data_IF_555646314713
#
_entry.id   IF_555646314713
#
_cell.length_a   1.000
_cell.length_b   1.000
_cell.length_c   1.000
_cell.angle_alpha   90.00
_cell.angle_beta   90.00
_cell.angle_gamma   90.00
#
_symmetry.space_group_name_H-M   'P 1'
#
loop_
_entity.id
_entity.type
_entity.pdbx_description
1 polymer ?
#
# COMPACT_ATOMS: atom_id res chain seq x y z
N UNK A 1 -31.90 9.64 -8.24
CA UNK A 1 -32.05 11.41 -9.35
C UNK A 1 -30.97 11.91 -9.68
N UNK A 2 -30.66 12.34 -11.11
CA UNK A 2 -29.89 12.58 -11.66
C UNK A 2 -29.35 14.18 -11.06
N UNK A 3 -27.76 14.01 -11.30
CA UNK A 3 -27.20 15.19 -10.40
C UNK A 3 -27.38 16.56 -11.23
N UNK A 4 -28.28 16.68 -12.18
CA UNK A 4 -28.89 17.85 -12.78
C UNK A 4 -30.47 18.11 -11.37
N UNK A 5 -30.75 17.38 -11.15
CA UNK A 5 -32.18 16.98 -10.46
C UNK A 5 -31.57 17.66 -8.79
N UNK A 6 -30.57 17.22 -8.77
CA UNK A 6 -29.89 17.58 -7.36
C UNK A 6 -29.25 18.89 -6.92
N UNK A 7 -28.89 19.62 -8.28
CA UNK A 7 -28.58 21.03 -8.53
C UNK A 7 -29.80 21.98 -8.61
N UNK A 8 -30.29 21.63 -8.75
CA UNK A 8 -32.00 22.44 -9.20
C UNK A 8 -32.68 22.64 -7.42
N UNK A 9 -32.43 21.66 -6.24
CA UNK A 9 -33.30 21.74 -5.13
C UNK A 9 -32.46 22.43 -3.97
N UNK A 10 -32.16 23.79 -3.77
CA UNK A 10 -31.76 24.79 -2.80
C UNK A 10 -31.09 24.44 -1.60
N UNK A 11 -30.32 25.28 -1.82
CA UNK A 11 -28.96 25.66 -0.79
C UNK A 11 -29.06 25.72 1.04
N UNK A 12 -30.53 25.84 1.00
CA UNK A 12 -30.37 25.86 2.68
C UNK A 12 -30.60 24.43 3.73
N UNK A 13 -30.16 23.27 3.51
CA UNK A 13 -29.64 22.30 4.29
C UNK A 13 -28.94 20.90 3.74
N UNK A 14 -27.85 21.06 4.68
CA UNK A 14 -26.56 20.21 4.71
C UNK A 14 -27.43 18.69 4.17
N UNK A 15 -26.84 18.48 3.01
CA UNK A 15 -28.12 16.91 2.68
C UNK A 15 -26.65 15.63 2.54
N UNK A 16 -26.88 14.48 3.06
CA UNK A 16 -26.30 13.15 3.40
C UNK A 16 -26.87 12.47 2.69
N UNK A 17 -26.53 12.35 1.21
CA UNK A 17 -27.25 11.02 0.48
C UNK A 17 -26.29 9.80 0.77
N UNK A 18 -27.22 8.92 1.55
CA UNK A 18 -26.64 7.51 1.71
C UNK A 18 -26.82 6.74 0.12
N UNK A 19 -26.07 6.48 -0.30
CA UNK A 19 -25.93 5.77 -1.50
C UNK A 19 -25.57 4.37 -1.35
N UNK A 20 -26.70 3.20 -1.73
CA UNK A 20 -26.39 2.23 -1.80
C UNK A 20 -25.82 1.92 -3.25
N UNK A 21 -24.38 1.76 -3.38
CA UNK A 21 -23.96 1.69 -4.59
C UNK A 21 -24.30 -0.30 -4.50
N UNK A 22 -25.05 -0.22 -5.72
CA UNK A 22 -25.10 -1.42 -5.88
C UNK A 22 -24.35 -1.55 -7.09
N UNK A 23 -23.57 -3.52 -7.13
CA UNK A 23 -23.02 -4.03 -7.80
C UNK A 23 -23.37 -3.56 -9.31
N UNK A 24 -21.73 -3.15 -9.99
CA UNK A 24 -22.35 -2.63 -11.61
C UNK A 24 -22.30 -4.21 -11.99
N UNK A 25 -22.97 -4.29 -12.86
CA UNK A 25 -22.55 -5.59 -14.21
C UNK A 25 -21.68 -5.12 -15.13
N UNK A 26 -20.32 -5.35 -14.65
CA UNK A 26 -19.41 -5.01 -15.54
C UNK A 26 -19.26 -5.79 -16.93
N UNK A 27 -18.88 -5.59 -18.14
CA UNK A 27 -18.35 -6.80 -19.07
C UNK A 27 -17.53 -7.86 -19.01
N UNK A 28 -18.15 -8.72 -18.86
CA UNK A 28 -16.87 -9.78 -18.78
C UNK A 28 -15.96 -9.56 -19.07
N UNK A 29 -14.56 -9.85 -18.88
CA UNK A 29 -13.08 -10.41 -18.85
C UNK A 29 -13.11 -10.72 -20.05
N UNK A 30 -11.89 -10.22 -21.12
CA UNK A 30 -11.28 -11.71 -22.22
C UNK A 30 -10.23 -11.98 -21.33
N UNK A 31 -10.51 -13.53 -21.70
CA UNK A 31 -9.27 -14.33 -20.87
C UNK A 31 -8.01 -14.40 -21.64
N UNK A 32 -6.95 -13.83 -21.23
CA UNK A 32 -5.83 -13.27 -21.72
C UNK A 32 -5.24 -14.52 -21.84
N UNK A 33 -4.52 -14.68 -22.95
CA UNK A 33 -4.08 -16.16 -23.74
C UNK A 33 -2.59 -15.86 -22.94
N UNK A 34 -1.81 -17.01 -22.38
CA UNK A 34 -0.75 -16.81 -21.81
C UNK A 34 0.42 -16.35 -23.20
N UNK A 35 1.36 -15.39 -23.38
CA UNK A 35 3.00 -15.36 -24.00
C UNK A 35 3.22 -16.81 -23.69
N UNK A 36 4.08 -17.56 -24.52
CA UNK A 36 5.39 -18.37 -24.29
C UNK A 36 6.23 -17.28 -24.32
N UNK A 37 7.52 -17.98 -23.77
CA UNK A 37 9.10 -17.79 -23.79
C UNK A 37 9.13 -16.26 -22.92
N UNK A 38 9.58 -16.30 -21.38
CA UNK A 38 10.45 -15.62 -21.14
C UNK A 38 12.26 -15.29 -21.41
N UNK A 39 12.45 -14.07 -21.90
CA UNK A 39 13.67 -14.48 -22.49
C UNK A 39 14.69 -14.87 -21.44
N UNK A 40 15.61 -15.81 -20.79
CA UNK A 40 16.58 -15.78 -20.38
C UNK A 40 17.68 -15.25 -19.92
N UNK A 41 17.90 -13.92 -20.38
CA UNK A 41 18.49 -13.13 -20.03
C UNK A 41 17.99 -12.15 -19.12
N UNK A 42 17.11 -12.05 -18.50
CA UNK A 42 16.90 -10.71 -17.78
C UNK A 42 16.84 -11.92 -16.46
N UNK A 43 17.39 -12.98 -16.50
CA UNK A 43 17.35 -13.78 -15.28
C UNK A 43 18.64 -13.27 -13.97
N UNK A 44 19.61 -13.12 -15.12
CA UNK A 44 21.09 -12.48 -14.67
C UNK A 44 21.47 -11.03 -14.57
N UNK A 45 21.15 -10.47 -13.08
CA UNK A 45 21.80 -9.20 -13.07
C UNK A 45 23.02 -8.81 -13.66
N UNK A 46 23.25 -7.54 -14.20
CA UNK A 46 25.02 -7.56 -14.08
C UNK A 46 26.09 -7.37 -12.73
N UNK A 47 25.45 -7.50 -11.74
CA UNK A 47 25.90 -7.89 -10.32
C UNK A 47 26.61 -9.40 -10.38
N UNK A 48 25.30 -10.07 -10.60
CA UNK A 48 25.48 -11.37 -10.25
C UNK A 48 26.29 -12.13 -11.54
N UNK A 49 26.56 -11.28 -12.89
CA UNK A 49 27.93 -11.84 -13.97
C UNK A 49 28.68 -11.57 -13.61
N UNK A 50 29.43 -10.74 -13.14
CA UNK A 50 30.64 -10.26 -12.86
C UNK A 50 30.91 -10.59 -11.13
N UNK A 51 30.36 -11.35 -10.35
CA UNK A 51 30.28 -12.14 -9.36
C UNK A 51 30.60 -13.35 -10.25
N UNK A 52 29.87 -14.25 -10.56
CA UNK A 52 29.49 -15.65 -11.13
C UNK A 52 31.72 -15.60 -12.25
N UNK A 53 31.65 -14.45 -13.03
CA UNK A 53 32.67 -13.98 -13.92
C UNK A 53 34.34 -13.70 -13.03
N UNK A 54 34.48 -12.84 -11.99
CA UNK A 54 35.41 -13.10 -10.62
C UNK A 54 35.37 -14.43 -10.51
N UNK A 55 34.46 -15.48 -10.06
CA UNK A 55 34.87 -16.43 -9.48
C UNK A 55 35.58 -17.49 -10.56
N UNK A 56 34.91 -17.34 -11.85
CA UNK A 56 35.07 -18.67 -12.78
C UNK A 56 36.45 -17.93 -12.87
N UNK A 57 37.13 -16.92 -13.02
CA UNK A 57 38.37 -16.16 -13.07
C UNK A 57 39.13 -16.60 -12.60
N UNK A 58 38.97 -16.42 -10.90
CA UNK A 58 39.65 -16.96 -10.21
C UNK A 58 40.07 -18.42 -9.98
N UNK A 59 39.15 -19.72 -10.29
CA UNK A 59 39.29 -20.70 -10.19
C UNK A 59 40.31 -20.47 -12.33
N UNK A 60 40.01 -20.31 -12.94
CA UNK A 60 40.85 -20.77 -13.90
C UNK A 60 42.45 -20.43 -13.54
N UNK A 61 42.43 -19.26 -12.94
CA UNK A 61 43.96 -18.45 -12.66
C UNK A 61 44.89 -19.44 -11.89
N UNK A 62 44.13 -19.65 -10.67
CA UNK A 62 44.64 -20.88 -9.43
C UNK A 62 44.22 -22.21 -10.35
N UNK A 63 44.05 -22.61 -11.05
CA UNK A 63 44.12 -23.70 -11.72
C UNK A 63 45.54 -23.66 -12.73
N UNK A 64 45.56 -22.44 -13.82
CA UNK A 64 46.94 -22.41 -14.12
C UNK A 64 48.18 -22.58 -13.69
N UNK A 65 48.46 -21.52 -12.44
CA UNK A 65 49.09 -21.36 -11.65
C UNK A 65 49.37 -22.65 -10.70
N UNK A 66 48.09 -23.95 -10.16
CA UNK A 66 48.69 -25.51 -9.86
C UNK A 66 49.23 -26.02 -10.62
N UNK A 67 48.96 -25.75 -12.04
CA UNK A 67 49.36 -26.98 -13.43
C UNK A 67 50.60 -26.36 -13.50
N UNK A 68 51.03 -25.11 -13.39
CA UNK A 68 52.22 -24.30 -13.62
C UNK A 68 53.62 -24.74 -12.55
N UNK A 69 52.85 -24.67 -11.42
CA UNK A 69 53.64 -24.86 -10.31
C UNK A 69 53.77 -26.54 -10.36
N UNK A 70 53.15 -27.52 -10.04
CA UNK A 70 53.15 -28.84 -9.44
C UNK A 70 53.20 -29.95 -10.84
N UNK A 71 53.32 -29.25 -11.90
CA UNK A 71 53.71 -30.21 -13.15
C UNK A 71 52.54 -31.17 -13.25
N UNK A 72 51.42 -30.99 -12.70
CA UNK A 72 50.25 -31.99 -12.57
C UNK A 72 49.61 -31.94 -14.13
N UNK A 73 48.83 -32.72 -14.49
CA UNK A 73 47.77 -32.98 -15.27
C UNK A 73 46.79 -31.77 -15.29
N UNK A 74 46.33 -31.51 -16.19
CA UNK A 74 45.55 -29.81 -16.28
C UNK A 74 44.02 -30.46 -15.43
N UNK A 75 43.55 -31.28 -15.75
CA UNK A 75 42.59 -32.18 -15.01
C UNK A 75 42.94 -32.32 -13.52
N UNK A 76 43.57 -32.53 -12.72
CA UNK A 76 44.41 -32.96 -11.56
C UNK A 76 43.96 -31.56 -11.13
N UNK A 77 45.18 -30.22 -12.05
CA UNK A 77 45.57 -29.24 -10.96
C UNK A 77 44.08 -28.93 -10.96
N UNK A 78 42.94 -28.17 -12.09
CA UNK A 78 41.80 -28.13 -11.94
C UNK A 78 40.88 -28.54 -10.50
N UNK A 79 41.38 -29.89 -10.68
CA UNK A 79 40.11 -30.46 -9.38
C UNK A 79 41.11 -30.26 -8.28
N UNK A 80 42.12 -29.63 -7.80
CA UNK A 80 42.68 -29.34 -6.61
C UNK A 80 42.07 -27.98 -6.54
N UNK A 81 42.27 -27.04 -7.83
CA UNK A 81 42.29 -25.44 -7.08
C UNK A 81 40.74 -25.21 -6.70
N UNK A 82 39.63 -26.25 -7.61
CA UNK A 82 38.26 -26.09 -7.01
C UNK A 82 38.06 -26.23 -5.78
N UNK A 83 38.86 -27.47 -5.05
CA UNK A 83 38.65 -27.95 -3.42
C UNK A 83 39.13 -27.06 -2.65
N UNK A 84 40.60 -25.93 -3.02
CA UNK A 84 41.20 -25.52 -2.68
C UNK A 84 40.42 -23.63 -1.99
N UNK A 85 39.75 -23.28 -3.74
CA UNK A 85 38.81 -22.56 -3.45
C UNK A 85 37.14 -22.25 -2.33
N UNK A 86 36.87 -23.83 -2.69
CA UNK A 86 35.93 -23.98 -1.68
C UNK A 86 36.38 -24.78 0.27
N UNK A 87 38.20 -24.56 -0.26
CA UNK A 87 38.19 -25.08 1.50
C UNK A 87 38.20 -26.49 2.41
N UNK A 88 37.82 -27.15 0.78
CA UNK A 88 37.78 -28.22 0.87
C UNK A 88 38.68 -29.77 0.56
N UNK A 89 40.34 -28.71 0.01
CA UNK A 89 41.36 -29.39 0.01
C UNK A 89 41.91 -30.14 0.87
N UNK A 90 42.85 -31.48 0.78
CA UNK A 90 43.49 -31.64 1.37
C UNK A 90 44.98 -30.59 2.33
N UNK A 91 45.36 -30.45 3.53
CA UNK A 91 46.36 -29.80 3.57
C UNK A 91 47.27 -30.10 2.74
N UNK A 92 48.31 -29.05 1.86
CA UNK A 92 49.60 -29.55 1.31
C UNK A 92 50.79 -29.95 1.89
N UNK A 93 50.54 -30.33 2.99
CA UNK A 93 51.33 -30.67 3.67
C UNK A 93 52.65 -31.91 3.10
N UNK A 94 54.21 -31.17 3.30
CA UNK A 94 55.04 -31.91 2.38
C UNK A 94 55.52 -31.92 1.07
N UNK A 95 54.37 -31.11 0.78
CA UNK A 95 54.26 -30.37 -0.93
C UNK A 95 55.15 -29.31 -1.19
N UNK A 96 55.81 -29.11 -2.50
CA UNK A 96 56.70 -27.57 -2.40
C UNK A 96 56.18 -26.11 -1.81
N UNK A 97 56.92 -25.81 -1.38
CA UNK A 97 56.50 -24.24 -0.73
C UNK A 97 55.24 -23.34 -1.65
N UNK A 98 55.56 -23.52 -3.15
CA UNK A 98 54.73 -22.37 -3.85
C UNK A 98 53.31 -23.45 -3.82
N UNK A 99 53.55 -24.32 -3.72
CA UNK A 99 51.89 -25.33 -3.44
C UNK A 99 51.47 -24.85 -2.31
N UNK A 100 51.86 -25.00 -1.32
CA UNK A 100 51.64 -24.14 0.11
C UNK A 100 51.20 -22.64 0.19
N UNK A 101 51.91 -21.91 -0.65
CA UNK A 101 51.40 -20.72 -0.51
C UNK A 101 50.14 -20.35 -2.01
N UNK A 102 49.68 -21.49 -2.84
CA UNK A 102 48.74 -21.16 -3.46
C UNK A 102 47.75 -21.71 -3.40
N UNK A 103 47.47 -22.92 -2.19
CA UNK A 103 46.34 -23.27 -1.50
C UNK A 103 45.64 -22.32 -0.80
N UNK A 104 46.73 -21.67 0.40
CA UNK A 104 46.79 -20.26 1.43
C UNK A 104 45.95 -19.26 0.18
N UNK A 105 46.28 -18.95 -1.03
CA UNK A 105 45.81 -18.01 -1.45
C UNK A 105 44.75 -18.66 -2.37
N UNK A 106 44.30 -19.21 -2.14
CA UNK A 106 43.11 -19.71 -3.06
C UNK A 106 41.97 -19.73 -2.32
N UNK A 107 42.26 -20.36 -1.33
CA UNK A 107 41.38 -20.23 0.12
C UNK A 107 41.01 -19.58 0.78
N UNK A 108 41.78 -18.14 0.72
CA UNK A 108 41.70 -16.97 1.37
C UNK A 108 40.58 -16.06 0.07
N UNK A 109 40.71 -16.28 -1.25
CA UNK A 109 40.15 -16.14 -2.55
C UNK A 109 38.96 -15.83 -2.38
N UNK A 110 38.60 -17.74 -2.13
CA UNK A 110 37.48 -18.04 -2.34
C UNK A 110 36.44 -17.75 -0.87
N UNK A 111 37.13 -17.72 0.40
CA UNK A 111 36.25 -17.07 1.65
C UNK A 111 36.07 -15.53 1.16
N UNK A 112 36.80 -15.10 0.50
CA UNK A 112 36.01 -13.63 0.01
C UNK A 112 35.05 -13.43 -1.12
N UNK A 113 35.11 -14.57 -2.20
CA UNK A 113 34.15 -14.51 -3.21
C UNK A 113 33.17 -15.36 -2.66
N UNK A 114 32.92 -15.95 -1.79
CA UNK A 114 31.57 -17.04 -1.79
C UNK A 114 30.85 -16.26 -0.90
N UNK A 115 30.80 -15.82 0.20
CA UNK A 115 30.04 -14.40 0.75
C UNK A 115 29.11 -14.01 -0.19
N UNK A 116 29.47 -12.99 -1.25
CA UNK A 116 29.36 -12.44 -2.33
C UNK A 116 28.46 -12.84 -3.74
N UNK A 117 29.06 -14.49 -3.86
CA UNK A 117 28.08 -14.76 -4.20
C UNK A 117 27.18 -15.59 -3.80
N UNK A 118 27.05 -15.79 -2.53
CA UNK A 118 25.82 -16.31 -1.85
C UNK A 118 24.68 -15.19 -1.40
N UNK A 119 25.51 -14.01 -1.58
CA UNK A 119 24.27 -12.84 -1.01
C UNK A 119 23.89 -12.55 -2.55
N UNK A 120 24.38 -12.65 -3.49
CA UNK A 120 24.14 -12.16 -4.96
C UNK A 120 22.81 -13.28 -5.38
N UNK A 121 22.92 -14.47 -4.98
CA UNK A 121 22.40 -15.15 -5.15
C UNK A 121 21.24 -15.25 -4.26
N UNK A 122 21.17 -15.36 -3.11
CA UNK A 122 19.91 -14.75 -2.26
C UNK A 122 19.31 -13.57 -2.46
N UNK A 123 19.74 -12.90 -3.14
CA UNK A 123 19.19 -11.80 -3.94
C UNK A 123 18.62 -11.75 -5.29
N UNK A 124 19.47 -12.45 -5.84
CA UNK A 124 18.72 -12.96 -7.02
C UNK A 124 17.12 -13.83 -6.81
N UNK A 125 17.53 -14.92 -5.78
CA UNK A 125 15.78 -15.38 -5.36
C UNK A 125 15.27 -14.82 -4.58
N UNK A 126 15.29 -14.19 -4.20
CA UNK A 126 14.84 -12.95 -3.80
C UNK A 126 13.87 -11.73 -4.82
N UNK A 127 14.56 -11.45 -5.79
CA UNK A 127 14.40 -10.99 -7.08
C UNK A 127 13.17 -11.67 -8.20
N UNK A 128 13.58 -12.97 -7.96
CA UNK A 128 12.69 -13.74 -9.01
C UNK A 128 11.00 -14.23 -8.36
N UNK A 129 10.63 -13.42 -6.89
CA UNK A 129 9.31 -12.94 -6.28
C UNK A 129 9.37 -11.54 -6.57
N UNK A 130 9.78 -10.81 -6.86
CA UNK A 130 9.53 -9.51 -7.35
C UNK A 130 9.50 -8.93 -8.81
N UNK A 131 10.27 -10.00 -9.60
CA UNK A 131 9.98 -9.78 -11.21
C UNK A 131 8.77 -10.54 -11.46
N UNK A 132 8.10 -11.36 -11.01
CA UNK A 132 6.48 -12.08 -11.43
C UNK A 132 5.77 -11.08 -10.50
N UNK A 133 6.30 -9.70 -10.00
CA UNK A 133 4.94 -8.98 -9.61
C UNK A 133 5.19 -7.82 -10.88
N UNK A 134 6.45 -7.94 -11.40
CA UNK A 134 6.40 -6.40 -12.10
C UNK A 134 5.07 -6.53 -13.72
N UNK A 135 3.81 -6.82 -13.66
CA UNK A 135 2.84 -6.93 -14.92
C UNK A 135 2.92 -5.19 -15.08
N UNK A 136 3.43 -4.18 -15.64
CA UNK A 136 2.96 -3.46 -16.13
C UNK A 136 1.44 -3.14 -16.54
N UNK A 137 1.14 -2.58 -16.23
CA UNK A 137 -0.62 -2.41 -16.69
C UNK A 137 -0.88 -2.35 -18.40
N UNK A 138 -1.76 -3.38 -18.85
CA UNK A 138 -1.88 -3.54 -20.25
C UNK A 138 -2.29 -2.39 -20.89
N UNK A 139 -1.42 -2.47 -22.23
CA UNK A 139 -1.25 -1.31 -23.43
C UNK A 139 -2.79 -0.64 -23.54
N UNK A 140 -3.29 0.34 -23.20
CA UNK A 140 -4.22 0.66 -23.45
C UNK A 140 -5.15 0.58 -22.39
N UNK A 141 -5.45 0.19 -21.39
CA UNK A 141 -6.18 0.39 -20.20
C UNK A 141 -6.89 1.51 -19.99
N UNK A 142 -8.27 1.82 -19.35
CA UNK A 142 -9.01 3.01 -19.38
C UNK A 142 -9.68 2.54 -18.29
N UNK A 143 -10.35 3.60 -17.71
CA UNK A 143 -11.65 3.20 -16.97
C UNK A 143 -11.40 2.59 -15.77
N UNK A 144 -9.95 2.41 -15.19
CA UNK A 144 -9.52 1.50 -13.97
C UNK A 144 -9.29 2.91 -12.98
N UNK A 145 -8.68 2.64 -11.98
CA UNK A 145 -8.56 3.22 -10.51
C UNK A 145 -6.61 2.91 -10.27
N UNK A 146 -5.88 4.18 -10.53
CA UNK A 146 -4.52 4.25 -10.16
C UNK A 146 -4.71 4.31 -8.70
N UNK A 147 -4.44 3.34 -8.14
CA UNK A 147 -3.87 3.07 -6.12
C UNK A 147 -3.04 3.15 -6.21
N UNK A 148 -2.23 4.19 -5.13
CA UNK A 148 -1.37 5.03 -4.80
C UNK A 148 -0.78 4.48 -3.14
N UNK A 149 0.01 3.16 -3.01
CA UNK A 149 0.32 2.54 -1.70
C UNK A 149 -0.25 1.75 -1.83
N UNK A 150 0.05 0.66 -0.72
CA UNK A 150 0.09 -0.47 -0.76
C UNK A 150 0.25 -0.91 0.56
N UNK A 151 0.47 0.04 1.84
CA UNK A 151 0.57 -0.32 2.98
C UNK A 151 -0.54 -0.40 3.53
N UNK A 152 -1.04 -0.35 4.76
CA UNK A 152 -2.30 -0.92 5.60
C UNK A 152 -3.33 0.07 5.25
N UNK A 153 -3.99 0.47 5.08
CA UNK A 153 -4.82 0.62 3.98
C UNK A 153 -5.11 0.86 2.64
N UNK A 154 -4.06 1.07 2.27
CA UNK A 154 -4.04 0.73 0.70
C UNK A 154 -3.79 -0.55 0.24
N UNK A 155 -3.93 -1.62 1.27
CA UNK A 155 -4.20 -3.21 1.12
C UNK A 155 -5.37 -3.61 1.06
N UNK A 156 -6.30 -3.04 2.50
CA UNK A 156 -7.74 -2.86 2.18
C UNK A 156 -8.62 -2.53 1.65
N UNK A 157 -8.16 -1.56 0.87
CA UNK A 157 -8.95 -0.63 -0.40
C UNK A 157 -8.69 -1.31 -1.57
N UNK A 158 -7.65 -1.60 -1.32
CA UNK A 158 -7.26 -2.90 -2.75
C UNK A 158 -8.10 -4.08 -2.92
N UNK A 159 -8.22 -4.99 -1.88
CA UNK A 159 -8.87 -6.02 -1.63
C UNK A 159 -10.43 -5.80 -2.37
N UNK A 160 -11.26 -4.90 -1.10
CA UNK A 160 -12.44 -3.76 -1.00
C UNK A 160 -12.64 -3.50 -2.81
N UNK A 161 -12.21 -2.73 -3.41
CA UNK A 161 -12.43 -2.40 -4.88
C UNK A 161 -12.16 -3.86 -5.93
N UNK A 162 -11.47 -4.69 -5.58
CA UNK A 162 -11.00 -6.08 -6.41
C UNK A 162 -12.83 -6.89 -6.24
N UNK A 163 -13.21 -7.03 -4.97
CA UNK A 163 -14.34 -7.57 -4.69
C UNK A 163 -15.53 -6.94 -5.28
N UNK A 164 -15.48 -5.37 -5.81
CA UNK A 164 -16.83 -4.70 -6.33
C UNK A 164 -16.40 -4.71 -8.00
N UNK A 165 -15.57 -5.79 -8.24
CA UNK A 165 -15.38 -5.88 -9.88
C UNK A 165 -14.22 -4.29 -10.82
N UNK A 166 -14.07 -3.65 -9.30
CA UNK A 166 -13.32 -2.59 -10.16
C UNK A 166 -11.86 -2.33 -10.85
N UNK A 167 -11.14 -2.47 -11.95
CA UNK A 167 -9.96 -2.81 -12.11
C UNK A 167 -9.22 -1.47 -11.71
N UNK A 168 -7.86 -2.38 -11.07
CA UNK A 168 -7.29 -1.22 -10.26
C UNK A 168 -5.74 -1.50 -11.13
N UNK A 169 -4.99 -0.08 -11.29
CA UNK A 169 -3.04 -0.62 -11.33
C UNK A 169 -3.00 0.28 -9.79
N UNK A 170 -2.04 -0.41 -9.68
CA UNK A 170 -1.57 0.02 -8.25
C UNK A 170 0.08 0.66 -8.10
N UNK A 171 0.34 1.60 -7.70
CA UNK A 171 1.35 2.19 -7.51
C UNK A 171 2.42 2.10 -5.94
N UNK A 172 3.51 1.50 -5.87
CA UNK A 172 3.78 1.54 -4.45
C UNK A 172 5.65 1.63 -4.52
N UNK A 173 6.70 2.60 -3.74
CA UNK A 173 7.64 2.69 -3.60
C UNK A 173 8.33 0.93 -2.99
N UNK A 174 7.73 1.24 -2.13
CA UNK A 174 8.01 -0.39 -1.74
C UNK A 174 8.31 -1.56 -1.98
N UNK A 175 8.79 -2.46 -3.11
CA UNK A 175 8.83 -3.54 -3.26
C UNK A 175 8.28 -4.78 -2.41
N UNK A 176 8.34 -4.89 -1.11
CA UNK A 176 8.29 -5.73 -0.04
C UNK A 176 6.89 -4.64 0.59
N UNK A 177 6.52 -3.93 0.77
CA UNK A 177 4.96 -3.54 0.69
C UNK A 177 4.04 -4.84 1.49
N UNK A 178 3.52 -4.56 2.72
CA UNK A 178 1.83 -5.63 3.00
C UNK A 178 1.55 -5.85 2.02
N UNK A 179 0.81 -5.15 1.25
CA UNK A 179 0.04 -4.94 -0.22
C UNK A 179 0.38 -6.15 -1.60
N UNK A 180 1.50 -6.14 -1.54
CA UNK A 180 2.45 -6.64 -2.95
C UNK A 180 1.51 -8.21 -2.98
N UNK A 181 1.62 -8.93 -1.79
CA UNK A 181 1.17 -10.28 -2.32
C UNK A 181 -0.06 -10.46 -2.38
N UNK A 182 -0.76 -9.72 -1.86
CA UNK A 182 -2.70 -9.03 -2.15
C UNK A 182 -2.79 -8.80 -3.80
N UNK A 183 -1.92 -7.56 -4.20
CA UNK A 183 -1.80 -7.22 -5.38
C UNK A 183 -1.81 -8.66 -6.56
N UNK A 184 -0.73 -9.28 -6.49
CA UNK A 184 0.29 -10.22 -6.80
C UNK A 184 -1.24 -11.40 -6.80
N UNK A 185 -1.84 -11.93 -5.58
CA UNK A 185 -2.57 -12.44 -5.37
C UNK A 185 -3.91 -12.70 -6.61
N UNK A 186 -4.82 -11.11 -6.19
CA UNK A 186 -5.61 -10.81 -6.93
C UNK A 186 -5.51 -10.38 -8.60
N UNK A 187 -4.36 -10.51 -9.06
CA UNK A 187 -3.66 -10.27 -10.77
C UNK A 187 -3.49 -9.07 -10.78
N UNK A 188 -3.51 -7.90 -9.78
CA UNK A 188 -3.45 -6.58 -9.85
C UNK A 188 -1.85 -5.95 -10.20
N UNK A 189 -2.48 -5.31 -11.83
CA UNK A 189 -0.72 -4.95 -12.09
C UNK A 189 -0.08 -3.78 -10.65
N UNK A 190 0.89 -3.83 -10.59
CA UNK A 190 2.05 -3.34 -9.82
C UNK A 190 2.87 -2.51 -10.41
N UNK A 191 3.29 -0.97 -10.47
CA UNK A 191 4.16 -0.14 -10.43
C UNK A 191 4.82 0.07 -9.65
N UNK A 192 6.21 -0.43 -9.59
CA UNK A 192 6.82 -0.34 -8.33
C UNK A 192 7.78 1.23 -8.91
N UNK A 193 7.33 2.36 -7.88
CA UNK A 193 7.88 3.22 -8.44
C UNK A 193 8.00 4.74 -7.19
N UNK A 194 8.91 5.73 -7.39
CA UNK A 194 8.08 6.57 -6.47
C UNK A 194 7.58 7.24 -7.59
N UNK A 195 6.36 8.01 -7.13
CA UNK A 195 5.38 9.12 -7.56
C UNK A 195 5.63 10.36 -8.12
N UNK A 196 6.53 10.47 -7.01
CA UNK A 196 7.12 12.02 -7.08
C UNK A 196 8.11 11.67 -8.69
N UNK A 197 8.51 10.76 -9.14
CA UNK A 197 9.27 10.49 -9.76
C UNK A 197 8.61 10.72 -11.25
N UNK A 198 9.37 11.45 -12.39
CA UNK A 198 8.66 11.79 -13.87
C UNK A 198 8.40 10.16 -14.80
N UNK A 199 7.05 10.02 -15.54
CA UNK A 199 6.97 8.46 -15.87
C UNK A 199 6.16 7.55 -14.90
N UNK A 200 6.58 7.86 -13.42
CA UNK A 200 5.36 6.58 -12.91
C UNK A 200 4.15 6.54 -12.71
N UNK A 201 3.51 8.06 -12.80
CA UNK A 201 1.97 7.73 -12.75
C UNK A 201 1.40 7.65 -14.03
N UNK A 202 1.81 8.08 -15.35
CA UNK A 202 2.29 7.89 -16.97
C UNK A 202 2.35 6.17 -16.63
N UNK A 203 3.04 5.96 -16.36
CA UNK A 203 3.10 3.90 -16.43
C UNK A 203 2.21 3.36 -15.83
N UNK A 204 1.41 3.76 -14.91
CA UNK A 204 -0.53 3.80 -14.26
C UNK A 204 -0.84 4.04 -15.03
N UNK A 205 -1.12 4.92 -16.28
CA UNK A 205 -2.11 4.72 -17.08
C UNK A 205 -2.77 5.75 -16.49
N UNK A 206 -2.23 6.79 -16.11
CA UNK A 206 -3.11 7.79 -14.95
C UNK A 206 -4.15 8.58 -15.46
N UNK A 207 -3.49 9.39 -17.44
CA UNK A 207 -4.21 10.00 -18.22
C UNK A 207 -5.90 9.32 -18.68
N UNK A 208 -5.78 7.76 -18.62
CA UNK A 208 -7.19 7.19 -19.09
C UNK A 208 -7.55 6.37 -17.75
N UNK A 209 -7.57 6.74 -16.80
CA UNK A 209 -8.06 6.69 -15.78
C UNK A 209 -9.12 7.19 -14.93
N UNK A 210 -10.30 6.49 -14.73
CA UNK A 210 -11.61 7.25 -14.04
C UNK A 210 -11.09 7.61 -12.47
N UNK A 211 -10.46 7.62 -11.98
CA UNK A 211 -9.95 8.14 -10.84
C UNK A 211 -8.24 7.25 -9.88
N UNK A 212 -7.64 8.82 -9.13
CA UNK A 212 -6.96 8.60 -8.41
C UNK A 212 -7.03 8.58 -6.81
N UNK A 213 -6.62 7.20 -6.52
CA UNK A 213 -6.58 7.16 -4.78
C UNK A 213 -5.51 7.13 -4.39
N UNK A 214 -4.80 8.40 -4.14
CA UNK A 214 -3.82 8.62 -3.25
C UNK A 214 -3.74 8.27 -1.60
N UNK A 215 -3.06 6.79 -1.08
CA UNK A 215 -3.31 6.64 0.15
C UNK A 215 -1.93 6.02 0.78
N UNK A 216 -1.18 6.99 0.21
CA UNK A 216 0.24 6.80 1.20
C UNK A 216 -0.06 7.27 2.92
N UNK A 217 1.11 7.22 3.22
CA UNK A 217 1.85 7.63 4.43
C UNK A 217 1.95 8.93 4.52
N UNK A 218 2.13 9.66 3.33
CA UNK A 218 2.86 10.97 3.25
C UNK A 218 1.78 11.72 2.65
N UNK A 219 1.35 13.00 3.21
CA UNK A 219 0.33 14.14 2.59
C UNK A 219 1.06 14.95 1.62
N UNK A 220 2.12 15.12 1.50
CA UNK A 220 2.77 15.88 0.53
C UNK A 220 2.71 15.13 -0.41
N UNK A 221 3.46 13.95 -0.59
CA UNK A 221 3.65 12.96 -1.90
C UNK A 221 1.79 13.09 -2.38
N UNK A 222 0.66 12.36 -1.77
CA UNK A 222 -0.77 12.20 -1.65
C UNK A 222 -0.94 13.23 -2.40
N UNK A 223 -0.61 14.76 -2.21
CA UNK A 223 -0.82 16.29 -2.68
C UNK A 223 -0.31 15.83 -4.08
N UNK A 224 1.02 16.00 -4.06
CA UNK A 224 1.50 16.13 -5.48
C UNK A 224 1.04 15.47 -6.50
N UNK A 225 1.02 14.17 -6.16
CA UNK A 225 0.53 13.19 -7.42
C UNK A 225 -0.61 13.33 -7.48
N UNK A 226 -2.15 14.23 -6.66
CA UNK A 226 -3.13 14.83 -7.35
C UNK A 226 -3.28 15.90 -7.44
N UNK A 227 -2.31 17.05 -7.58
CA UNK A 227 -1.98 18.16 -8.23
C UNK A 227 -1.61 17.48 -9.84
N UNK A 228 -0.40 16.68 -9.97
CA UNK A 228 0.02 16.05 -11.48
C UNK A 228 -0.79 15.44 -11.83
N UNK A 229 -1.78 14.53 -11.27
CA UNK A 229 -2.89 13.93 -12.03
C UNK A 229 -3.96 14.72 -12.24
N UNK A 230 -4.14 16.29 -11.76
CA UNK A 230 -4.65 17.17 -12.32
C UNK A 230 -4.07 17.90 -13.61
N UNK A 231 -3.53 18.15 -13.69
CA UNK A 231 -2.40 18.68 -15.08
C UNK A 231 -2.67 17.64 -16.41
N UNK A 232 -2.53 16.30 -15.84
CA UNK A 232 -2.98 15.32 -17.01
C UNK A 232 -4.36 15.51 -17.41
N UNK A 233 -5.39 15.41 -16.30
CA UNK A 233 -6.79 15.72 -16.36
C UNK A 233 -7.54 16.18 -15.51
N UNK A 234 -7.59 17.24 -15.64
CA UNK A 234 -8.20 18.25 -15.04
C UNK A 234 -9.78 17.94 -14.12
N UNK A 235 -10.19 17.31 -14.76
CA UNK A 235 -11.72 16.40 -14.24
C UNK A 235 -11.44 15.59 -13.64
N UNK A 236 -10.29 14.72 -13.30
CA UNK A 236 -10.28 13.22 -12.91
C UNK A 236 -10.73 13.29 -11.56
N UNK A 237 -11.51 12.11 -11.32
CA UNK A 237 -12.02 12.21 -9.83
C UNK A 237 -10.64 11.55 -8.50
N UNK A 238 -10.40 12.44 -7.78
CA UNK A 238 -9.44 12.47 -7.17
C UNK A 238 -10.03 11.97 -5.15
N UNK A 239 -9.12 11.23 -4.70
CA UNK A 239 -9.58 11.16 -3.39
C UNK A 239 -8.07 11.03 -2.62
N UNK A 240 -8.46 11.46 -1.59
CA UNK A 240 -6.40 11.01 -1.37
C UNK A 240 -6.56 11.56 0.32
N UNK A 241 -5.54 10.53 1.12
CA UNK A 241 -5.29 10.51 2.50
C UNK A 241 -4.92 11.97 2.79
N UNK A 242 -5.30 12.54 3.61
CA UNK A 242 -4.48 13.58 4.32
C UNK A 242 -4.88 13.63 6.11
N UNK A 243 -3.78 13.67 6.72
CA UNK A 243 -4.05 13.19 8.49
C UNK A 243 -4.04 14.86 8.96
N UNK A 244 -3.43 15.59 8.57
CA UNK A 244 -3.93 17.14 9.31
C UNK A 244 -5.02 17.60 8.99
N UNK A 245 -5.94 17.84 9.65
CA UNK A 245 -7.26 18.00 9.79
C UNK A 245 -7.56 20.13 9.32
N UNK A 246 -6.83 20.25 9.46
CA UNK A 246 -6.29 22.11 9.60
C UNK A 246 -6.23 22.20 7.96
N UNK A 247 -4.91 21.62 7.34
CA UNK A 247 -4.50 21.56 6.45
C UNK A 247 -5.19 21.11 4.82
N UNK A 248 -5.79 20.24 5.42
CA UNK A 248 -6.78 19.19 4.89
C UNK A 248 -7.68 20.05 4.37
N UNK A 249 -8.53 20.68 5.31
CA UNK A 249 -9.63 21.86 4.90
C UNK A 249 -9.32 22.67 3.89
N UNK A 250 -8.13 23.65 3.87
CA UNK A 250 -7.25 24.26 3.36
C UNK A 250 -6.67 24.07 1.46
N UNK A 251 -6.72 22.87 1.61
CA UNK A 251 -6.15 22.05 0.58
C UNK A 251 -6.91 21.88 -0.25
N UNK A 252 -8.36 20.99 0.05
CA UNK A 252 -9.56 20.79 0.02
C UNK A 252 -10.36 21.59 -0.80
N UNK A 253 -10.36 23.11 0.16
CA UNK A 253 -11.29 24.28 -0.34
C UNK A 253 -10.58 24.81 -1.84
N UNK A 254 -8.84 25.13 -1.72
CA UNK A 254 -7.95 25.68 -2.73
C UNK A 254 -8.40 24.96 -4.09
N UNK A 255 -8.44 23.49 -3.84
CA UNK A 255 -8.69 22.66 -5.27
C UNK A 255 -9.84 22.53 -5.90
N UNK A 256 -10.80 22.59 -4.70
CA UNK A 256 -12.39 22.79 -5.17
C UNK A 256 -12.59 24.51 -6.26
N UNK A 257 -11.59 25.13 -5.80
CA UNK A 257 -11.75 26.72 -5.99
C UNK A 257 -10.78 26.96 -7.69
N UNK A 258 -9.83 26.40 -7.70
CA UNK A 258 -8.83 26.03 -8.42
C UNK A 258 -9.55 25.20 -9.92
N UNK A 259 -10.20 23.92 -9.66
CA UNK A 259 -10.74 22.76 -10.53
C UNK A 259 -12.28 22.63 -10.00
N UNK A 260 -13.18 23.35 -10.72
CA UNK A 260 -14.79 23.17 -9.92
C UNK A 260 -15.29 21.90 -10.32
N UNK A 261 -14.74 21.86 -11.71
CA UNK A 261 -15.41 20.28 -12.33
C UNK A 261 -15.31 19.19 -11.48
N UNK A 262 -14.26 18.92 -11.35
CA UNK A 262 -13.14 17.71 -10.35
C UNK A 262 -14.13 17.55 -9.28
N UNK A 263 -14.24 16.23 -8.70
CA UNK A 263 -14.14 15.87 -8.06
C UNK A 263 -13.26 15.14 -7.07
N UNK A 264 -12.95 16.27 -5.73
CA UNK A 264 -11.95 15.96 -5.06
C UNK A 264 -12.31 15.89 -3.66
N UNK A 265 -11.97 14.35 -3.16
CA UNK A 265 -12.14 14.23 -1.58
C UNK A 265 -10.70 14.20 -0.74
N UNK A 266 -10.63 14.90 0.27
CA UNK A 266 -9.75 14.35 1.18
C UNK A 266 -10.46 13.73 2.59
N UNK A 267 -9.58 12.57 2.69
CA UNK A 267 -10.37 12.03 3.95
C UNK A 267 -8.93 11.49 5.00
N UNK A 268 -9.20 11.85 6.54
CA UNK A 268 -8.07 11.44 7.59
C UNK A 268 -8.80 10.26 8.16
N UNK A 269 -7.57 9.35 8.11
CA UNK A 269 -7.40 8.22 8.84
C UNK A 269 -8.11 8.16 10.65
N UNK A 270 -7.52 9.03 10.77
CA UNK A 270 -8.00 9.73 13.06
C UNK A 270 -9.51 9.63 12.43
N UNK A 271 -9.94 10.82 11.89
CA UNK A 271 -11.02 11.50 11.62
C UNK A 271 -11.98 10.50 11.66
N UNK A 272 -12.19 9.49 10.65
CA UNK A 272 -13.17 8.62 10.17
C UNK A 272 -13.06 7.34 11.10
N UNK A 273 -12.28 7.20 11.70
CA UNK A 273 -12.26 5.98 13.01
C UNK A 273 -11.92 6.37 14.32
N UNK A 274 -12.50 8.01 14.39
CA UNK A 274 -12.79 8.52 16.19
C UNK A 274 -13.93 8.34 16.29
N UNK A 275 -14.91 8.19 15.77
CA UNK A 275 -16.54 7.88 16.18
C UNK A 275 -16.54 6.55 16.77
N UNK A 276 -15.87 5.47 16.06
CA UNK A 276 -15.51 3.98 16.65
C UNK A 276 -14.93 3.25 17.69
N UNK A 277 -13.81 4.57 18.35
CA UNK A 277 -13.11 4.86 18.99
C UNK A 277 -13.51 4.88 20.35
N UNK A 278 -14.26 6.31 20.07
CA UNK A 278 -15.30 6.89 20.97
C UNK A 278 -16.21 6.09 21.23
N UNK A 279 -16.90 5.58 20.48
CA UNK A 279 -17.70 4.23 20.97
C UNK A 279 -17.83 3.37 21.72
N UNK A 280 -16.17 2.51 21.41
CA UNK A 280 -15.58 1.46 21.95
C UNK A 280 -15.55 2.07 23.40
N UNK A 281 -14.75 3.07 23.61
CA UNK A 281 -14.21 3.41 25.04
C UNK A 281 -15.27 3.85 25.76
N UNK A 282 -16.91 4.82 25.71
CA UNK A 282 -17.47 5.25 26.16
C UNK A 282 -18.68 3.93 26.92
N UNK A 283 -18.31 2.97 26.54
CA UNK A 283 -19.68 1.95 27.21
C UNK A 283 -21.21 2.12 26.53
N UNK A 284 -21.95 1.63 27.46
CA UNK A 284 -23.05 1.48 27.40
C UNK A 284 -24.06 2.76 27.45
N UNK A 285 -23.26 3.99 27.68
CA UNK A 285 -24.06 5.69 27.39
C UNK A 285 -24.14 6.10 26.27
N UNK A 286 -23.53 5.48 25.09
CA UNK A 286 -23.09 6.38 23.82
C UNK A 286 -24.35 4.88 23.06
N UNK A 287 -24.93 5.24 22.07
CA UNK A 287 -26.07 4.95 21.63
C UNK A 287 -25.00 4.48 20.21
N UNK A 288 -24.83 5.64 19.80
CA UNK A 288 -23.34 5.55 18.83
C UNK A 288 -22.88 6.67 18.14
N UNK A 289 -21.97 6.70 17.34
CA UNK A 289 -21.34 8.01 16.73
C UNK A 289 -21.15 8.23 15.81
N UNK A 290 -21.43 8.86 14.93
CA UNK A 290 -21.74 9.08 13.33
C UNK A 290 -20.34 10.95 13.07
N UNK A 291 -19.89 10.38 12.20
CA UNK A 291 -18.85 11.32 11.22
C UNK A 291 -19.76 12.19 10.33
N UNK A 292 -19.95 13.58 10.63
CA UNK A 292 -20.58 14.31 9.33
C UNK A 292 -19.35 15.12 9.01
N UNK A 293 -19.22 15.34 7.71
CA UNK A 293 -18.09 15.57 7.08
C UNK A 293 -16.42 15.37 8.22
N UNK A 294 -16.28 16.33 8.84
CA UNK A 294 -15.08 16.19 9.98
C UNK A 294 -14.87 16.37 11.25
N UNK A 295 -16.41 16.48 11.82
CA UNK A 295 -17.23 16.86 13.20
C UNK A 295 -17.91 15.54 13.41
N UNK A 296 -17.66 14.64 14.29
CA UNK A 296 -18.35 13.66 15.45
C UNK A 296 -19.14 13.90 15.95
N UNK A 297 -20.25 13.72 16.01
CA UNK A 297 -21.45 13.56 16.39
C UNK A 297 -21.67 12.34 17.75
N UNK A 298 -22.04 13.05 18.86
CA UNK A 298 -22.12 11.78 20.13
C UNK A 298 -23.36 11.50 19.98
N UNK A 299 -24.29 10.31 19.97
CA UNK A 299 -25.71 9.90 20.61
C UNK A 299 -25.37 8.95 21.93
N UNK A 300 -25.66 9.87 22.61
CA UNK A 300 -25.78 9.05 24.38
C UNK A 300 -27.17 9.08 24.76
N UNK A 301 -27.56 7.96 25.35
CA UNK A 301 -29.19 7.62 26.52
C UNK A 301 -28.43 7.94 27.78
N UNK A 302 -28.81 8.69 28.41
CA UNK A 302 -28.46 9.61 29.63
C UNK A 302 -30.22 9.08 30.56
N UNK A 303 -30.12 8.89 31.62
CA UNK A 303 -31.20 8.42 32.86
C UNK A 303 -30.89 9.95 33.81
N UNK A 304 -31.86 10.51 33.34
CA UNK A 304 -32.09 11.89 34.15
C UNK A 304 -32.30 11.85 36.07
N UNK A 305 -32.54 10.71 36.11
CA UNK A 305 -32.53 10.55 38.04
C UNK A 305 -31.08 10.66 37.79
N UNK A 306 -30.11 10.89 37.51
CA UNK A 306 -28.62 10.51 38.05
C UNK A 306 -28.18 12.25 37.70
N UNK A 307 -28.72 12.90 37.36
CA UNK A 307 -28.27 14.25 36.47
C UNK A 307 -29.07 15.60 37.17
N UNK A 308 -28.69 16.05 38.14
CA UNK A 308 -29.30 17.56 38.45
C UNK A 308 -28.93 18.43 37.76
N UNK A 309 -28.51 18.63 36.93
CA UNK A 309 -28.84 19.53 36.16
C UNK A 309 -29.92 19.34 35.01
N UNK A 310 -30.24 18.44 34.87
CA UNK A 310 -31.54 17.85 33.74
C UNK A 310 -33.03 17.87 34.25
N UNK A 311 -32.78 17.56 35.81
CA UNK A 311 -33.91 17.04 36.78
C UNK A 311 -34.19 18.57 36.73
N UNK A 312 -36.19 18.20 36.08
CA UNK A 312 -37.22 19.46 36.65
C UNK A 312 -36.81 20.64 35.67
N UNK A 313 -36.12 20.39 34.69
CA UNK A 313 -35.75 21.29 33.45
C UNK A 313 -36.80 21.10 31.84
N UNK A 314 -37.14 22.50 31.38
CA UNK A 314 -37.68 21.54 29.96
C UNK A 314 -36.50 21.10 28.98
N UNK A 315 -37.03 20.63 28.00
CA UNK A 315 -36.17 20.26 27.05
C UNK A 315 -35.56 21.77 26.14
N UNK A 316 -36.35 22.68 25.81
CA UNK A 316 -35.69 23.83 25.49
C UNK A 316 -34.60 24.34 26.69
N UNK A 317 -34.76 24.39 28.17
CA UNK A 317 -33.86 24.84 28.69
C UNK A 317 -32.92 24.01 29.02
N UNK A 318 -33.14 22.86 28.49
CA UNK A 318 -31.81 21.99 28.54
C UNK A 318 -30.84 21.87 27.46
N UNK A 319 -31.53 22.50 26.33
CA UNK A 319 -30.49 22.46 24.97
C UNK A 319 -29.02 23.85 25.48
N UNK A 320 -28.02 23.27 24.99
CA UNK A 320 -26.98 23.75 24.88
C UNK A 320 -26.13 23.92 23.46
N UNK A 321 -26.13 25.22 23.32
CA UNK A 321 -25.21 25.12 21.73
C UNK A 321 -23.81 24.83 21.30
N UNK A 322 -23.56 24.40 20.58
CA UNK A 322 -22.25 23.11 20.49
C UNK A 322 -22.14 22.04 21.65
N UNK A 323 -22.85 22.07 22.52
CA UNK A 323 -22.23 20.96 23.52
C UNK A 323 -23.16 19.92 23.57
N UNK A 324 -25.03 20.08 23.49
CA UNK A 324 -25.58 19.17 23.03
C UNK A 324 -26.98 19.28 22.66
N UNK A 325 -27.58 18.63 22.33
CA UNK A 325 -29.27 18.48 21.61
C UNK A 325 -29.86 17.10 22.06
N UNK A 326 -31.37 17.02 22.64
CA UNK A 326 -32.08 16.43 22.98
C UNK A 326 -32.48 16.00 21.86
N UNK A 327 -32.20 14.69 21.27
CA UNK A 327 -32.97 14.45 19.95
C UNK A 327 -34.39 13.27 20.40
N UNK A 328 -35.07 12.86 21.66
CA UNK A 328 -35.79 11.83 21.83
C UNK A 328 -36.12 12.04 23.70
N UNK A 329 -37.00 11.63 24.04
CA UNK A 329 -37.47 11.67 25.37
C UNK A 329 -38.02 10.28 25.13
N UNK A 330 -37.49 9.54 26.17
CA UNK A 330 -38.20 7.89 26.66
C UNK A 330 -39.25 8.35 28.21
N UNK A 331 -40.70 8.51 27.79
CA UNK A 331 -41.25 9.00 29.04
C UNK A 331 -41.85 7.43 29.65
N UNK A 332 -41.71 6.21 29.04
CA UNK A 332 -42.19 4.92 29.50
C UNK A 332 -41.73 4.76 31.04
N UNK A 333 -41.20 4.91 31.79
CA UNK A 333 -40.09 4.74 32.98
C UNK A 333 -41.10 5.40 34.15
N UNK A 334 -42.06 6.35 33.97
CA UNK A 334 -42.62 7.03 34.81
C UNK A 334 -43.95 6.79 35.31
N UNK A 335 -44.88 5.68 34.29
CA UNK A 335 -45.92 5.69 33.84
C UNK A 335 -46.74 4.36 35.17
N UNK A 336 -45.45 3.10 35.76
CA UNK A 336 -45.47 2.37 36.17
C UNK A 336 -45.75 2.21 37.86
N UNK A 337 -44.72 3.46 38.13
CA UNK A 337 -44.20 3.56 39.62
C UNK A 337 -45.54 4.85 40.58
N UNK A 338 -46.24 5.07 40.07
CA UNK A 338 -47.21 6.70 40.58
C UNK A 338 -48.43 5.43 40.76
N UNK A 339 -48.98 4.13 40.50
CA UNK A 339 -50.52 3.87 40.50
C UNK A 339 -49.99 2.78 41.95
N UNK A 340 -48.90 2.80 42.59
CA UNK A 340 -48.54 1.58 43.65
C UNK A 340 -48.83 1.96 44.67
N UNK A 341 -49.23 3.67 45.19
CA UNK A 341 -49.11 4.24 46.38
C UNK A 341 -50.36 4.91 47.25
N UNK A 342 -51.85 4.52 46.63
CA UNK A 342 -52.58 4.83 47.15
C UNK A 342 -53.56 3.40 47.45
N UNK A 343 -53.39 2.96 48.69
CA UNK A 343 -53.98 1.65 49.26
C UNK A 343 -53.77 1.88 51.03
#
# INVERSE_FOLDING_TARGET
PSDADVAAAGTGRGRTVLETIAPAEGPAQPRARLPHGLPVATLFPRRLRYAMFGLVASLFLFAGLTWWVTEDPPLRAAYRSILDVFGMGDPAIGEGTGRQVLQVLSGLAGMALMPVLFAVVLESLGTFRTATTQRPPPRGISDHVVLLGLGKIGTRVLDRLCDLGVQVVAVERDPQALGIGTAHTRRVPVVIGDVTREGVLEAASIGTSRALLALTSDDAINLEAALYAREVDPDLRVVMRLFEDDFAKTVSRALRDSYPNATTRSRSVSSLSAPAFAGAVMGRQILGAISVEREVLLFAAIDVAGHGELVGRSVAESFRPGLWRVLALDGAAGAAGVAGAAA
#
